data_IF_532901539916
#
_entry.id   IF_532901539916
#
_cell.length_a   1.000
_cell.length_b   1.000
_cell.length_c   1.000
_cell.angle_alpha   90.00
_cell.angle_beta   90.00
_cell.angle_gamma   90.00
#
_symmetry.space_group_name_H-M   'P 1'
#
loop_
_entity.id
_entity.type
_entity.pdbx_description
1 polymer ?
#
# COMPACT_ATOMS: atom_id res chain seq x y z
N UNK A 1 4.32 13.45 -6.70
CA UNK A 1 3.19 14.02 -7.62
C UNK A 1 2.27 12.59 -7.03
N UNK A 2 1.08 12.97 -6.43
CA UNK A 2 -0.11 12.00 -6.00
C UNK A 2 -0.94 11.34 -7.06
N UNK A 3 -1.23 10.33 -7.30
CA UNK A 3 -2.32 10.06 -8.40
C UNK A 3 -3.72 10.37 -7.35
N UNK A 4 -4.70 11.63 -8.23
CA UNK A 4 -5.90 11.72 -7.33
C UNK A 4 -6.80 11.15 -6.95
N UNK A 5 -7.54 10.85 -6.13
CA UNK A 5 -8.46 9.64 -5.65
C UNK A 5 -7.74 8.79 -5.30
N UNK A 6 -6.85 8.40 -4.97
CA UNK A 6 -6.09 7.05 -4.57
C UNK A 6 -5.54 7.33 -3.03
N UNK A 7 -4.96 8.33 -2.67
CA UNK A 7 -4.48 8.44 -1.31
C UNK A 7 -5.20 9.09 -0.25
N UNK A 8 -5.77 8.78 0.33
CA UNK A 8 -6.63 8.96 2.06
C UNK A 8 -5.50 9.55 2.72
N UNK A 9 -4.66 9.44 2.92
CA UNK A 9 -3.40 10.47 3.98
C UNK A 9 -2.37 10.05 3.36
N UNK A 10 -0.86 10.74 3.51
CA UNK A 10 0.17 11.04 3.19
C UNK A 10 1.15 11.49 4.10
N UNK A 11 2.44 11.20 4.64
CA UNK A 11 3.10 11.71 5.38
C UNK A 11 4.88 11.42 4.46
N UNK A 12 5.28 12.86 4.38
CA UNK A 12 6.61 12.45 3.83
C UNK A 12 7.82 12.01 5.01
N UNK A 13 8.40 11.10 4.53
CA UNK A 13 9.30 10.63 5.90
C UNK A 13 11.19 11.18 5.05
N UNK A 14 11.53 11.25 4.12
CA UNK A 14 12.40 11.84 3.97
C UNK A 14 12.93 11.75 2.48
N UNK A 15 13.40 13.06 1.24
CA UNK A 15 13.68 12.16 0.39
C UNK A 15 12.69 12.16 -0.49
N UNK A 16 12.70 11.51 -1.40
CA UNK A 16 11.51 10.24 -2.18
C UNK A 16 10.27 9.81 -1.49
N UNK A 17 10.90 9.44 -0.10
CA UNK A 17 10.09 8.07 0.63
C UNK A 17 8.78 8.58 1.18
N UNK A 18 7.96 7.75 1.06
CA UNK A 18 6.51 8.64 2.06
C UNK A 18 5.86 7.03 2.93
N UNK A 19 5.20 7.57 3.38
CA UNK A 19 4.71 6.10 4.15
C UNK A 19 2.62 7.19 3.39
N UNK A 20 2.23 6.20 3.04
CA UNK A 20 0.57 6.33 2.76
C UNK A 20 -0.26 5.67 3.25
N UNK A 21 -1.70 6.11 3.40
CA UNK A 21 -2.83 5.24 3.49
C UNK A 21 -3.46 5.42 1.76
N UNK A 22 -4.17 4.15 1.31
CA UNK A 22 -4.73 4.32 -0.22
C UNK A 22 -5.77 3.65 -0.08
N UNK A 23 -6.76 3.68 -0.93
CA UNK A 23 -7.68 3.03 -1.67
C UNK A 23 -6.68 1.95 -2.68
N UNK A 24 -6.60 0.73 -2.33
CA UNK A 24 -6.01 -0.71 -2.66
C UNK A 24 -6.74 -0.51 -4.05
N UNK A 25 -5.60 -0.82 -5.13
CA UNK A 25 -6.09 -1.04 -6.51
C UNK A 25 -7.29 -2.33 -6.32
N UNK A 26 -8.18 -2.54 -7.15
CA UNK A 26 -9.01 -3.50 -7.29
C UNK A 26 -8.43 -4.91 -7.44
N UNK A 27 -7.15 -4.89 -8.26
CA UNK A 27 -6.65 -6.19 -8.88
C UNK A 27 -5.82 -6.54 -7.47
N UNK A 28 -5.26 -6.01 -6.26
CA UNK A 28 -4.89 -6.17 -5.23
C UNK A 28 -5.81 -6.95 -4.17
N UNK A 29 -7.16 -6.11 -4.04
CA UNK A 29 -7.97 -6.95 -3.06
C UNK A 29 -8.21 -8.21 -3.25
N UNK A 30 -8.03 -8.71 -1.87
CA UNK A 30 -8.43 -10.22 -1.88
C UNK A 30 -7.12 -11.13 -2.12
N UNK A 31 -5.81 -10.46 -2.49
CA UNK A 31 -4.73 -10.97 -2.71
C UNK A 31 -3.64 -10.86 -1.19
N UNK A 32 -2.71 -11.72 -1.18
CA UNK A 32 -1.49 -11.53 -0.55
C UNK A 32 -0.82 -10.91 -1.10
N UNK A 33 0.06 -9.92 0.22
CA UNK A 33 0.95 -9.02 -0.36
C UNK A 33 2.20 -10.04 -1.04
N UNK A 34 2.13 -11.15 -0.95
CA UNK A 34 3.45 -11.80 -1.64
C UNK A 34 2.71 -12.43 -3.15
N UNK A 35 1.93 -12.51 -3.33
CA UNK A 35 1.08 -12.97 -4.17
C UNK A 35 0.71 -11.86 -5.53
N UNK A 36 0.77 -10.70 -4.92
CA UNK A 36 0.33 -9.46 -5.56
C UNK A 36 2.07 -8.58 -5.93
N UNK A 37 3.26 -9.04 -5.48
CA UNK A 37 4.88 -8.97 -5.45
C UNK A 37 4.94 -7.60 -5.00
N UNK A 38 3.95 -7.09 -4.20
CA UNK A 38 4.48 -5.32 -3.64
C UNK A 38 5.61 -4.88 -3.37
N UNK A 39 6.27 -5.90 -2.91
CA UNK A 39 7.60 -5.36 -2.60
C UNK A 39 8.79 -5.70 -3.50
N UNK A 40 8.54 -7.09 -4.55
CA UNK A 40 9.51 -7.92 -5.15
C UNK A 40 9.48 -7.14 -7.09
N UNK A 41 8.07 -6.79 -7.11
CA UNK A 41 7.35 -6.05 -8.29
C UNK A 41 7.22 -4.70 -8.11
N UNK A 42 7.35 -4.03 -7.37
CA UNK A 42 7.01 -2.57 -6.99
C UNK A 42 8.39 -2.12 -6.00
N UNK A 43 8.58 -2.97 -5.25
CA UNK A 43 9.75 -2.40 -4.30
C UNK A 43 9.17 -0.93 -2.91
N UNK A 44 7.72 -1.69 -2.82
CA UNK A 44 6.82 -1.07 -1.78
C UNK A 44 7.01 -1.91 -0.48
N UNK A 45 6.77 -1.44 0.30
CA UNK A 45 6.48 -1.85 1.76
C UNK A 45 5.00 -1.99 2.29
N UNK A 46 4.41 -3.02 2.47
CA UNK A 46 3.43 -2.58 2.98
C UNK A 46 3.33 -2.49 4.87
N UNK A 47 2.70 -1.19 5.28
CA UNK A 47 2.90 -0.70 6.47
C UNK A 47 1.98 -2.18 7.24
N UNK A 48 0.51 -2.23 7.08
CA UNK A 48 -0.20 -3.20 7.38
C UNK A 48 -1.76 -2.60 7.12
N UNK A 49 -2.50 -2.69 8.00
CA UNK A 49 -3.97 -2.37 7.57
C UNK A 49 -4.52 -2.69 8.76
N UNK A 50 -5.93 -1.68 8.37
CA UNK A 50 -6.69 -1.81 9.74
C UNK A 50 -8.49 -1.42 8.92
N UNK A 51 -8.91 -3.09 9.52
CA UNK A 51 -10.07 -3.48 8.80
C UNK A 51 -11.32 -3.08 9.64
N UNK A 52 -12.01 -2.41 9.58
CA UNK A 52 -13.15 -2.01 10.33
C UNK A 52 -13.63 -2.74 11.59
N UNK A 53 -13.67 -2.40 12.72
CA UNK A 53 -13.99 -2.96 14.05
C UNK A 53 -12.85 -4.25 14.30
N UNK A 54 -11.60 -4.14 13.60
CA UNK A 54 -10.17 -5.17 13.93
C UNK A 54 -9.10 -4.57 14.47
N UNK A 55 -8.27 -5.00 14.72
CA UNK A 55 -7.24 -4.29 15.47
C UNK A 55 -6.07 -4.15 13.94
N UNK A 56 -4.91 -3.24 14.33
CA UNK A 56 -4.30 -3.19 13.11
C UNK A 56 -3.29 -4.47 13.46
N UNK A 57 -2.97 -4.83 11.76
CA UNK A 57 -2.32 -6.24 11.40
C UNK A 57 -1.21 -5.45 10.69
N UNK A 58 0.04 -5.62 11.12
CA UNK A 58 1.25 -5.60 10.40
C UNK A 58 1.72 -6.04 8.78
N UNK A 59 2.11 -5.76 7.96
CA UNK A 59 2.40 -6.11 6.82
C UNK A 59 3.15 -7.22 6.84
N UNK A 60 3.19 -8.60 6.20
CA UNK A 60 3.47 -9.49 6.04
C UNK A 60 3.00 -10.64 4.66
N UNK A 61 4.20 -10.97 4.01
CA UNK A 61 4.04 -11.77 2.83
C UNK A 61 2.84 -12.73 2.87
N UNK A 62 1.95 -12.90 3.81
CA UNK A 62 0.84 -13.67 3.78
C UNK A 62 -0.22 -12.59 3.82
N UNK A 63 -0.29 -11.90 4.32
CA UNK A 63 -1.28 -10.41 5.02
C UNK A 63 -2.24 -10.58 3.73
N UNK A 64 -3.14 -11.07 3.53
CA UNK A 64 -4.48 -10.42 2.61
C UNK A 64 -5.00 -9.04 2.44
N UNK A 65 -4.59 -8.51 1.49
CA UNK A 65 -4.63 -6.73 0.89
C UNK A 65 -6.62 -6.43 0.80
N UNK A 66 -6.71 -5.42 2.13
CA UNK A 66 -8.10 -5.43 1.93
C UNK A 66 -8.36 -4.24 0.99
N UNK A 67 -9.26 -3.39 1.11
CA UNK A 67 -9.87 -2.10 0.15
C UNK A 67 -9.29 -0.77 1.12
N UNK A 68 -8.02 -0.54 2.04
CA UNK A 68 -7.39 0.23 2.36
C UNK A 68 -5.84 -0.25 3.20
N UNK A 69 -5.16 0.54 2.49
CA UNK A 69 -3.77 -0.32 3.10
C UNK A 69 -2.38 0.76 3.69
N UNK A 70 -1.74 0.99 4.10
CA UNK A 70 -0.90 1.63 4.50
C UNK A 70 0.43 1.21 4.00
N UNK A 71 0.72 1.97 3.17
CA UNK A 71 2.22 1.72 2.13
C UNK A 71 3.49 2.58 2.88
N UNK A 72 4.37 2.00 2.28
CA UNK A 72 6.03 2.69 2.25
C UNK A 72 6.99 2.07 1.20
N UNK A 73 7.20 3.23 0.91
CA UNK A 73 8.10 3.23 -0.54
C UNK A 73 8.19 4.92 -1.04
N UNK A 74 9.15 4.66 -2.18
CA UNK A 74 9.28 5.72 -3.15
C UNK A 74 7.71 6.35 -3.86
N UNK A 75 7.56 7.47 -3.80
CA UNK A 75 6.29 8.03 -4.26
C UNK A 75 5.54 7.49 -5.71
N UNK A 76 6.79 7.30 -7.03
CA UNK A 76 6.59 7.12 -7.89
C UNK A 76 6.48 5.21 -8.02
N UNK A 77 6.94 4.40 -6.88
CA UNK A 77 6.46 3.45 -7.09
C UNK A 77 5.60 3.06 -6.51
N UNK A 78 4.88 3.50 -5.60
CA UNK A 78 3.73 3.47 -4.82
C UNK A 78 2.70 3.65 -6.24
N UNK A 79 2.38 5.08 -6.90
CA UNK A 79 2.59 4.72 -7.75
C UNK A 79 2.02 4.33 -8.75
N UNK A 80 3.00 3.31 -9.03
CA UNK A 80 3.11 2.21 -10.13
C UNK A 80 2.35 1.02 -9.68
N UNK A 81 2.55 0.96 -8.44
CA UNK A 81 1.69 -0.08 -7.60
C UNK A 81 0.27 0.30 -8.06
N UNK A 82 -0.45 1.29 -7.78
CA UNK A 82 -1.92 1.89 -7.93
C UNK A 82 -2.61 1.72 -9.10
N UNK A 83 -1.23 2.15 -10.14
CA UNK A 83 -1.84 1.88 -11.71
C UNK A 83 -1.88 0.55 -11.75
N UNK A 84 -1.40 -0.09 -11.42
CA UNK A 84 -0.58 -1.89 -11.68
C UNK A 84 0.51 -1.99 -12.69
#
# INVERSE_FOLDING_TARGET
>A
HLVAGNYLDYIEIDGPYTVVKIHTPLYAVGRSIEDVQVHDKYGVTVVGLKAPGKEFQYGSKELVMHRNDELMGKQDQIDHFIQG
#
